data_IF_458787352369
#
_entry.id   IF_458787352369
#
_cell.length_a   1.000
_cell.length_b   1.000
_cell.length_c   1.000
_cell.angle_alpha   90.00
_cell.angle_beta   90.00
_cell.angle_gamma   90.00
#
_symmetry.space_group_name_H-M   'P 1'
#
loop_
_entity.id
_entity.type
_entity.pdbx_description
1 polymer ?
#
# COMPACT_ATOMS: atom_id res chain seq x y z
N UNK A 1 27.89 16.59 -4.78
CA UNK A 1 26.52 16.63 -3.71
C UNK A 1 25.27 16.68 -4.33
N UNK A 2 25.06 17.66 -6.08
CA UNK A 2 23.96 17.57 -6.66
C UNK A 2 23.52 16.50 -7.17
N UNK A 3 22.23 15.45 -7.21
CA UNK A 3 22.39 14.56 -7.46
C UNK A 3 22.33 14.50 -9.40
N UNK A 4 22.27 13.88 -9.98
CA UNK A 4 22.04 12.90 -11.42
C UNK A 4 20.91 12.82 -12.01
N UNK A 5 19.81 12.39 -11.01
CA UNK A 5 18.76 11.98 -11.47
C UNK A 5 17.65 12.60 -10.71
N UNK A 6 15.98 12.56 -10.62
CA UNK A 6 14.77 13.36 -10.83
C UNK A 6 14.76 13.23 -9.50
N UNK A 7 14.69 14.38 -9.09
CA UNK A 7 13.69 15.12 -7.67
C UNK A 7 12.64 13.70 -7.30
N UNK A 8 12.71 13.05 -5.88
CA UNK A 8 11.89 12.04 -5.81
C UNK A 8 11.71 10.55 -6.14
N UNK A 9 12.86 10.55 -6.95
CA UNK A 9 12.81 9.20 -7.72
C UNK A 9 13.57 7.84 -6.39
N UNK A 10 14.25 9.03 -5.13
CA UNK A 10 14.61 8.62 -4.59
C UNK A 10 13.86 9.14 -2.89
N UNK A 11 13.41 8.19 -1.66
CA UNK A 11 12.64 9.07 -0.83
C UNK A 11 13.50 10.39 -0.14
N UNK A 12 12.72 11.61 0.13
CA UNK A 12 13.43 13.31 0.32
C UNK A 12 14.36 12.77 1.45
N UNK A 13 16.07 13.12 1.18
CA UNK A 13 16.65 12.91 2.31
C UNK A 13 17.56 14.25 1.86
N UNK A 14 18.16 15.02 2.52
CA UNK A 14 18.43 14.70 3.95
C UNK A 14 17.46 15.59 5.11
N UNK A 15 17.46 15.99 6.37
CA UNK A 15 16.56 16.36 6.86
C UNK A 15 16.87 18.23 7.14
N UNK A 16 16.75 18.79 7.80
CA UNK A 16 17.51 20.32 8.30
C UNK A 16 18.31 20.10 8.83
N UNK A 17 19.22 21.67 8.43
CA UNK A 17 20.27 21.64 9.04
C UNK A 17 21.74 20.50 8.27
N UNK A 18 21.49 19.65 7.19
CA UNK A 18 22.59 18.64 6.98
C UNK A 18 23.30 19.47 5.74
N UNK A 19 22.81 20.45 5.35
CA UNK A 19 24.00 21.09 4.47
C UNK A 19 24.81 22.15 5.16
N UNK A 20 23.95 22.72 6.03
CA UNK A 20 24.68 23.63 6.95
C UNK A 20 25.90 23.09 7.86
N UNK A 21 25.57 21.66 7.91
CA UNK A 21 26.59 21.09 8.91
C UNK A 21 27.86 20.67 7.69
N UNK A 22 27.67 20.45 6.58
CA UNK A 22 28.65 19.73 5.83
C UNK A 22 29.87 21.36 5.78
N UNK A 23 29.72 22.25 6.06
CA UNK A 23 30.73 23.40 6.17
C UNK A 23 31.32 24.23 7.72
N UNK A 24 30.92 23.29 8.54
CA UNK A 24 31.55 23.90 9.80
C UNK A 24 32.98 23.25 9.84
N UNK A 25 33.69 24.06 10.52
CA UNK A 25 35.26 23.53 10.59
C UNK A 25 35.29 22.28 11.10
N UNK A 26 34.37 21.72 11.81
CA UNK A 26 35.10 20.56 12.23
C UNK A 26 34.15 19.11 11.83
N UNK A 27 34.24 19.52 10.29
CA UNK A 27 33.38 18.01 9.78
C UNK A 27 34.51 18.19 7.94
N UNK A 28 34.86 16.94 8.28
CA UNK A 28 35.62 17.26 6.33
C UNK A 28 34.20 15.72 5.87
N UNK A 29 34.10 16.02 4.55
CA UNK A 29 33.54 15.12 3.87
C UNK A 29 34.63 14.53 2.93
N UNK A 30 34.31 13.47 3.38
CA UNK A 30 35.22 12.25 2.46
C UNK A 30 34.32 11.65 1.33
N UNK A 31 35.12 12.06 0.32
CA UNK A 31 34.35 10.98 -1.43
C UNK A 31 34.85 10.00 -1.85
N UNK A 32 34.19 8.86 -1.92
CA UNK A 32 34.86 7.45 -2.37
C UNK A 32 34.20 6.42 -1.77
N UNK A 33 34.94 4.94 -2.41
CA UNK A 33 34.20 3.88 -1.32
C UNK A 33 35.63 3.70 -0.04
N UNK A 34 34.94 2.82 0.59
CA UNK A 34 35.90 2.06 1.57
C UNK A 34 36.51 0.94 1.19
N UNK A 35 37.51 0.63 1.30
CA UNK A 35 38.59 -0.85 0.62
C UNK A 35 38.62 -1.42 1.97
N UNK A 36 38.92 -1.07 3.41
CA UNK A 36 38.88 -1.73 4.56
C UNK A 36 38.64 -1.02 5.98
N UNK A 37 37.97 -1.66 6.44
CA UNK A 37 38.27 -1.09 8.32
C UNK A 37 39.69 -1.45 8.85
N UNK A 38 40.13 -0.78 9.36
CA UNK A 38 41.76 -0.82 10.31
C UNK A 38 41.29 -0.64 11.92
N UNK A 39 42.06 -1.10 12.76
CA UNK A 39 42.13 -0.60 13.74
C UNK A 39 42.32 0.75 14.34
N UNK A 40 42.46 1.72 13.57
CA UNK A 40 42.64 3.08 13.55
C UNK A 40 41.34 3.89 12.59
N UNK A 41 40.31 3.08 11.83
CA UNK A 41 39.35 3.96 10.95
C UNK A 41 39.44 3.16 9.64
N UNK A 42 38.60 3.96 9.35
CA UNK A 42 38.41 3.67 7.24
C UNK A 42 39.53 4.00 6.62
N UNK A 43 40.09 2.66 5.48
CA UNK A 43 40.89 2.73 4.23
C UNK A 43 40.19 3.19 3.38
N UNK A 44 40.39 4.43 2.42
CA UNK A 44 39.73 4.52 1.06
C UNK A 44 40.02 4.38 0.18
N UNK A 45 39.72 4.54 -1.04
CA UNK A 45 39.99 4.18 -2.77
C UNK A 45 40.97 5.26 -3.03
N UNK A 46 41.00 6.69 -2.73
CA UNK A 46 41.93 7.54 -2.34
C UNK A 46 43.46 7.16 -1.67
N UNK A 47 43.47 6.11 -1.27
CA UNK A 47 44.90 5.45 -0.61
C UNK A 47 45.13 6.05 0.85
N UNK A 48 44.03 7.07 1.22
CA UNK A 48 44.29 7.72 2.70
C UNK A 48 43.16 6.45 3.54
N UNK A 49 43.77 7.03 5.06
CA UNK A 49 43.23 6.19 6.21
C UNK A 49 42.76 7.30 6.93
N UNK A 50 41.66 7.54 7.50
CA UNK A 50 41.07 8.26 8.04
C UNK A 50 40.51 7.78 9.57
N UNK A 51 41.53 8.10 10.72
CA UNK A 51 41.27 7.76 12.10
C UNK A 51 40.44 8.16 12.02
N UNK A 52 39.46 7.80 13.00
CA UNK A 52 38.13 7.60 13.90
C UNK A 52 38.24 7.11 15.65
N UNK A 53 37.70 7.92 16.24
CA UNK A 53 37.42 6.74 17.68
C UNK A 53 35.68 6.22 17.46
N UNK A 54 35.17 6.53 16.64
CA UNK A 54 33.87 5.82 16.46
C UNK A 54 33.62 5.94 15.25
N UNK A 55 32.86 4.66 14.70
CA UNK A 55 32.31 4.47 13.40
C UNK A 55 31.10 4.14 13.54
N UNK A 56 30.00 5.31 12.63
CA UNK A 56 28.68 5.11 13.07
C UNK A 56 28.08 4.30 11.17
N UNK A 57 27.75 3.37 11.17
CA UNK A 57 27.40 2.79 9.81
C UNK A 57 25.90 3.14 9.60
N UNK A 58 25.66 4.29 8.68
CA UNK A 58 24.67 4.14 8.13
C UNK A 58 24.18 3.59 6.71
N UNK A 59 24.40 2.96 6.71
CA UNK A 59 24.61 2.12 5.03
C UNK A 59 23.08 1.41 4.74
N UNK A 60 21.98 1.56 5.39
CA UNK A 60 20.83 1.59 5.06
C UNK A 60 19.82 0.70 5.49
N UNK A 61 19.02 -0.56 4.88
CA UNK A 61 18.30 -1.82 5.52
C UNK A 61 18.45 -2.59 4.49
N UNK A 62 17.91 -3.93 4.57
CA UNK A 62 17.47 -4.91 3.86
C UNK A 62 15.90 -4.59 3.45
N UNK A 63 16.08 -4.78 1.94
CA UNK A 63 14.87 -4.36 1.43
C UNK A 63 14.52 -5.32 0.58
N UNK A 64 14.55 -6.89 0.77
CA UNK A 64 14.07 -7.93 0.11
C UNK A 64 13.24 -8.30 0.24
N UNK A 65 12.33 -7.93 1.38
CA UNK A 65 10.76 -8.19 2.22
C UNK A 65 10.82 -9.17 2.07
N UNK A 66 12.14 -10.57 2.15
CA UNK A 66 12.21 -11.58 2.58
C UNK A 66 11.90 -11.67 4.33
N UNK A 67 11.03 -12.78 4.40
CA UNK A 67 10.78 -13.02 6.17
C UNK A 67 11.74 -13.19 6.59
N UNK A 68 12.38 -13.06 8.10
CA UNK A 68 13.41 -13.14 9.03
C UNK A 68 13.45 -14.17 9.51
N UNK A 69 12.56 -15.28 9.53
CA UNK A 69 12.19 -16.37 9.70
C UNK A 69 11.53 -17.56 8.77
N UNK A 70 11.62 -18.68 9.03
CA UNK A 70 11.37 -20.00 7.57
C UNK A 70 9.86 -19.44 7.94
N UNK A 71 9.36 -19.01 7.04
CA UNK A 71 7.47 -18.95 6.73
C UNK A 71 6.75 -20.55 5.91
N UNK A 72 6.80 -21.63 6.28
CA UNK A 72 5.94 -22.88 5.41
C UNK A 72 4.81 -23.11 5.43
N UNK A 73 4.41 -22.88 4.25
CA UNK A 73 3.18 -22.89 3.40
C UNK A 73 3.04 -24.29 2.72
N UNK A 74 2.21 -24.02 2.76
CA UNK A 74 1.54 -25.85 1.56
C UNK A 74 2.89 -26.30 0.95
N UNK A 75 3.24 -27.75 0.96
CA UNK A 75 3.81 -28.29 -0.25
C UNK A 75 4.86 -28.16 0.51
N UNK A 76 5.17 -27.38 1.88
CA UNK A 76 6.97 -27.38 2.09
C UNK A 76 7.36 -26.15 1.37
N UNK A 77 6.75 -25.67 1.13
CA UNK A 77 7.20 -24.22 0.16
C UNK A 77 7.49 -23.36 1.33
N UNK A 78 9.19 -22.60 1.42
CA UNK A 78 9.52 -21.37 1.77
C UNK A 78 8.73 -20.08 1.46
N UNK A 79 8.35 -19.18 2.14
CA UNK A 79 8.03 -18.02 1.88
C UNK A 79 9.57 -17.14 1.63
N UNK A 80 10.78 -17.65 2.24
CA UNK A 80 11.77 -17.15 2.12
C UNK A 80 12.12 -17.11 0.95
N UNK A 81 12.36 -18.21 0.03
CA UNK A 81 12.53 -18.93 -1.20
C UNK A 81 12.19 -17.97 -1.91
N UNK A 82 10.41 -18.39 -2.10
CA UNK A 82 9.87 -17.70 -3.05
C UNK A 82 10.10 -16.41 -3.49
N UNK A 83 10.45 -15.43 -2.53
CA UNK A 83 10.10 -14.40 -2.24
C UNK A 83 12.29 -13.90 -2.49
N UNK A 84 12.63 -14.32 -2.60
CA UNK A 84 14.33 -14.54 -2.92
C UNK A 84 14.80 -13.77 -3.96
N UNK A 85 13.97 -13.89 -5.07
CA UNK A 85 13.97 -13.03 -6.66
C UNK A 85 13.22 -12.08 -6.28
N UNK A 86 12.16 -12.21 -6.36
CA UNK A 86 10.97 -11.13 -6.25
C UNK A 86 9.80 -11.50 -5.29
N UNK A 87 9.64 -10.37 -4.31
CA UNK A 87 8.55 -10.47 -3.57
C UNK A 87 7.05 -10.01 -3.96
N UNK A 88 5.94 -10.72 -3.88
CA UNK A 88 4.65 -10.76 -4.36
C UNK A 88 3.82 -11.04 -3.65
N UNK A 89 2.86 -9.89 -3.74
CA UNK A 89 1.79 -10.00 -2.66
C UNK A 89 0.69 -9.09 -2.76
N UNK A 90 -0.52 -9.50 -2.36
CA UNK A 90 -1.41 -8.75 -2.47
C UNK A 90 -2.01 -7.70 -1.94
N UNK A 91 -1.99 -6.72 -2.25
CA UNK A 91 -1.81 -5.17 -1.38
C UNK A 91 -0.95 -4.81 -0.28
N UNK A 92 -0.13 -5.42 -0.51
CA UNK A 92 1.01 -5.34 0.80
C UNK A 92 0.63 -5.70 1.54
N UNK A 93 -0.19 -6.91 1.97
CA UNK A 93 -1.03 -7.38 2.87
C UNK A 93 -0.90 -8.64 3.28
N UNK A 94 -0.76 -9.41 2.03
CA UNK A 94 -0.96 -11.06 2.07
C UNK A 94 0.42 -11.93 0.81
N UNK A 95 0.59 -12.95 1.10
CA UNK A 95 0.74 -14.01 -0.28
C UNK A 95 0.14 -14.73 -0.43
N UNK A 96 -0.03 -15.29 -1.99
CA UNK A 96 -0.59 -15.96 -2.33
C UNK A 96 0.26 -17.66 -1.95
N UNK A 97 -1.00 -18.33 -2.00
CA UNK A 97 -0.49 -19.38 -1.29
C UNK A 97 0.45 -19.96 0.24
N UNK A 98 -0.05 -19.08 1.02
CA UNK A 98 0.13 -18.70 2.05
C UNK A 98 -0.35 -18.22 3.11
N UNK A 99 -1.83 -19.46 3.48
CA UNK A 99 -3.20 -19.02 3.81
C UNK A 99 -2.65 -18.69 5.20
N UNK A 100 -3.89 -17.78 5.83
CA UNK A 100 -3.72 -17.18 7.22
C UNK A 100 -2.61 -16.16 7.30
N UNK A 101 -1.87 -16.24 6.13
CA UNK A 101 -0.77 -14.86 6.42
C UNK A 101 -0.91 -13.45 5.92
N UNK A 102 -0.95 -12.79 7.26
CA UNK A 102 -0.96 -11.19 7.52
C UNK A 102 0.42 -10.59 7.35
N UNK A 103 0.99 -9.89 6.56
CA UNK A 103 1.69 -9.03 6.81
C UNK A 103 1.12 -7.62 6.65
N UNK A 104 2.26 -6.77 7.60
CA UNK A 104 2.07 -5.33 7.49
C UNK A 104 3.37 -4.71 6.44
N UNK A 105 2.98 -3.95 5.54
CA UNK A 105 4.24 -2.73 5.07
C UNK A 105 4.62 -3.88 4.05
N UNK A 106 4.10 -5.12 3.47
CA UNK A 106 4.62 -6.15 2.25
C UNK A 106 5.15 -5.62 1.33
N UNK A 107 5.10 -5.90 -0.01
CA UNK A 107 5.50 -5.80 -1.33
C UNK A 107 4.36 -4.87 -1.95
N UNK A 108 5.11 -3.80 -2.47
CA UNK A 108 3.99 -2.86 -3.27
C UNK A 108 3.51 -1.82 -2.15
N UNK A 109 4.14 -1.79 -0.90
CA UNK A 109 3.29 -1.06 0.32
C UNK A 109 4.80 -0.99 0.97
N UNK A 110 5.05 0.60 1.37
CA UNK A 110 4.00 1.63 1.77
C UNK A 110 3.54 2.59 0.75
N UNK A 111 3.20 3.22 1.05
CA UNK A 111 2.80 5.11 0.18
C UNK A 111 4.32 5.50 0.51
N UNK A 112 4.78 5.98 -1.35
CA UNK A 112 6.43 6.56 -1.10
C UNK A 112 5.55 7.94 -1.10
N UNK A 113 4.83 8.98 -1.20
CA UNK A 113 4.43 10.09 -1.19
C UNK A 113 3.29 10.39 0.15
N UNK A 114 3.26 9.73 1.38
CA UNK A 114 2.75 10.56 2.79
C UNK A 114 2.95 9.67 3.98
N UNK A 115 1.94 9.60 4.64
CA UNK A 115 2.48 9.22 6.04
C UNK A 115 2.22 7.74 6.16
N UNK A 116 3.40 7.11 6.54
CA UNK A 116 3.06 5.65 6.24
C UNK A 116 2.20 4.86 7.50
N UNK A 117 2.27 5.93 8.65
CA UNK A 117 1.43 5.49 9.69
C UNK A 117 0.15 5.31 8.97
N UNK A 118 -0.65 6.30 8.30
CA UNK A 118 -2.14 5.85 7.62
C UNK A 118 -1.87 4.61 7.11
N UNK A 119 -0.90 4.09 6.03
CA UNK A 119 -0.65 2.64 5.64
C UNK A 119 -1.43 1.66 6.48
N UNK A 120 -0.32 1.65 7.39
CA UNK A 120 -0.45 1.20 9.14
C UNK A 120 -1.56 0.77 9.33
N UNK A 121 -1.96 2.02 9.59
CA UNK A 121 -4.08 1.60 10.13
C UNK A 121 -5.03 1.54 9.20
N UNK A 122 -4.96 1.58 7.72
CA UNK A 122 -5.77 1.19 6.59
C UNK A 122 -5.18 -0.25 6.57
N UNK A 123 -4.40 -0.90 7.00
CA UNK A 123 -3.87 -2.35 6.41
C UNK A 123 -4.41 -2.90 7.64
N UNK A 124 -4.54 -2.23 9.44
CA UNK A 124 -5.05 -3.34 10.48
C UNK A 124 -6.21 -3.46 10.33
N UNK A 125 -7.47 -1.97 9.79
CA UNK A 125 -8.94 -1.94 9.18
C UNK A 125 -8.96 -2.96 8.47
N UNK A 126 -8.79 -3.45 7.05
CA UNK A 126 -8.58 -4.35 5.97
C UNK A 126 -8.43 -5.53 6.76
N UNK A 127 -7.28 -5.49 7.30
CA UNK A 127 -6.84 -7.42 8.11
C UNK A 127 -7.91 -7.86 9.26
N UNK A 128 -8.43 -6.60 10.18
CA UNK A 128 -9.36 -7.30 10.99
C UNK A 128 -10.83 -7.43 10.24
N UNK A 129 -11.28 -6.54 8.97
CA UNK A 129 -12.27 -7.31 8.60
C UNK A 129 -12.54 -8.58 7.76
N UNK A 130 -11.25 -9.10 7.89
CA UNK A 130 -11.15 -10.34 7.20
C UNK A 130 -11.14 -10.98 8.63
N UNK A 131 -10.39 -10.90 9.61
CA UNK A 131 -10.60 -11.77 10.75
C UNK A 131 -12.12 -11.91 12.03
N UNK A 132 -12.56 -10.94 11.45
CA UNK A 132 -13.73 -10.52 12.33
C UNK A 132 -14.67 -12.17 11.18
N UNK A 133 -14.73 -11.94 9.96
CA UNK A 133 -15.19 -12.83 9.36
C UNK A 133 -15.18 -13.97 9.58
N UNK A 134 -13.90 -14.60 9.38
CA UNK A 134 -12.85 -15.85 9.63
C UNK A 134 -13.57 -15.97 10.95
N UNK A 135 -13.55 -15.47 12.07
CA UNK A 135 -14.08 -15.95 13.46
C UNK A 135 -15.71 -16.30 13.47
N UNK A 136 -16.53 -15.63 12.60
CA UNK A 136 -17.85 -15.55 12.29
C UNK A 136 -18.48 -16.07 11.71
N UNK A 137 -17.28 -16.73 10.23
CA UNK A 137 -18.47 -17.59 9.50
C UNK A 137 -17.33 -18.95 9.16
N UNK A 138 -17.63 -19.80 10.37
CA UNK A 138 -16.68 -20.70 10.03
C UNK A 138 -15.66 -21.29 8.93
N UNK A 139 -14.79 -20.46 8.91
CA UNK A 139 -13.57 -20.36 7.73
C UNK A 139 -12.91 -20.81 8.62
N UNK A 140 -11.98 -21.61 7.98
CA UNK A 140 -10.44 -22.48 8.25
C UNK A 140 -9.57 -21.86 7.75
N UNK A 141 -9.43 -21.75 6.42
CA UNK A 141 -8.42 -20.39 5.89
C UNK A 141 -8.82 -19.51 4.40
N UNK A 142 -8.06 -18.91 5.12
CA UNK A 142 -8.16 -17.48 3.65
C UNK A 142 -6.78 -17.48 2.91
N UNK A 143 -6.22 -17.00 1.60
CA UNK A 143 -5.45 -16.48 1.28
C UNK A 143 -5.96 -15.66 0.02
N UNK A 144 -5.18 -15.11 -0.95
CA UNK A 144 -5.23 -14.32 -2.10
C UNK A 144 -5.37 -15.16 -3.15
N UNK A 145 -5.67 -15.38 -4.33
CA UNK A 145 -5.81 -15.81 -5.15
C UNK A 145 -4.62 -15.31 -6.05
N UNK A 146 -3.89 -16.12 -6.98
CA UNK A 146 -2.77 -16.00 -7.33
C UNK A 146 -2.98 -15.24 -8.59
N UNK A 147 -3.75 -15.71 -9.57
CA UNK A 147 -4.34 -14.65 -10.53
C UNK A 147 -4.57 -13.51 -9.87
N UNK A 148 -5.27 -13.00 -8.87
CA UNK A 148 -5.37 -11.12 -8.52
C UNK A 148 -4.12 -11.01 -8.04
N UNK A 149 -3.34 -11.47 -7.52
CA UNK A 149 -2.13 -11.24 -7.19
C UNK A 149 -1.27 -10.53 -8.79
N UNK A 150 -1.03 -11.69 -9.63
CA UNK A 150 -0.63 -11.68 -10.73
C UNK A 150 -1.06 -9.94 -11.49
N UNK A 151 -2.44 -10.05 -11.56
CA UNK A 151 -3.16 -8.79 -12.27
C UNK A 151 -2.63 -7.43 -11.60
N UNK A 152 -2.72 -7.86 -10.32
CA UNK A 152 -2.44 -6.35 -9.20
C UNK A 152 -0.74 -5.89 -9.74
N UNK A 153 -0.08 -6.92 -9.65
CA UNK A 153 1.86 -6.07 -10.19
C UNK A 153 1.41 -6.00 -11.54
N UNK A 154 1.18 -6.60 -12.64
CA UNK A 154 0.99 -6.39 -13.97
C UNK A 154 0.47 -4.76 -13.76
N UNK A 155 -0.69 -4.60 -13.10
CA UNK A 155 -1.03 -3.02 -12.84
C UNK A 155 -0.23 -2.56 -12.24
N UNK A 156 0.31 -2.29 -11.16
CA UNK A 156 1.12 -1.88 -10.48
C UNK A 156 2.97 -1.58 -11.29
N UNK A 157 3.20 -2.56 -12.24
CA UNK A 157 4.47 -2.23 -12.97
C UNK A 157 3.69 -1.15 -14.50
N UNK A 158 2.68 -1.55 -14.62
CA UNK A 158 2.72 -0.64 -15.80
C UNK A 158 2.26 1.14 -15.24
N UNK A 159 1.77 1.01 -14.40
CA UNK A 159 1.27 2.31 -13.64
C UNK A 159 2.91 3.07 -13.14
N UNK A 160 4.03 1.95 -12.68
CA UNK A 160 5.15 2.35 -12.32
C UNK A 160 6.03 3.03 -13.59
N UNK A 161 6.10 2.67 -14.24
CA UNK A 161 6.75 2.90 -15.77
C UNK A 161 7.12 4.34 -16.31
N UNK A 162 5.69 4.97 -15.71
CA UNK A 162 5.08 6.50 -15.44
C UNK A 162 5.89 7.14 -14.93
N UNK A 163 6.27 7.13 -13.56
CA UNK A 163 6.80 7.81 -12.61
C UNK A 163 8.08 7.93 -12.43
N UNK A 164 8.34 9.06 -11.56
CA UNK A 164 10.13 8.99 -11.56
C UNK A 164 10.54 7.98 -10.52
N UNK A 165 9.68 7.15 -9.70
CA UNK A 165 10.72 5.91 -9.02
C UNK A 165 11.34 5.42 -10.47
N UNK A 166 10.51 5.12 -11.30
CA UNK A 166 10.90 4.20 -12.81
C UNK A 166 12.89 4.66 -13.21
N UNK A 167 13.33 6.00 -12.79
CA UNK A 167 14.07 6.23 -13.41
C UNK A 167 15.47 6.08 -12.69
N UNK A 168 16.69 5.93 -13.93
CA UNK A 168 17.96 5.30 -13.54
C UNK A 168 18.19 6.12 -12.10
N UNK A 169 18.01 5.46 -11.10
CA UNK A 169 18.45 5.79 -9.96
C UNK A 169 18.30 4.37 -8.64
N UNK A 170 20.14 3.79 -8.34
CA UNK A 170 19.52 3.39 -6.86
C UNK A 170 19.02 3.40 -5.67
N UNK A 171 17.84 3.02 -5.72
CA UNK A 171 17.17 3.10 -4.55
C UNK A 171 16.10 1.72 -3.94
N UNK A 172 16.08 1.67 -2.44
CA UNK A 172 15.79 1.27 -1.74
C UNK A 172 13.93 0.55 -2.73
N UNK A 173 13.71 1.23 -3.20
CA UNK A 173 12.25 1.06 -3.69
C UNK A 173 12.15 -0.16 -4.74
N UNK A 174 13.68 -0.13 -5.26
CA UNK A 174 13.83 -1.18 -6.43
C UNK A 174 15.01 -2.38 -5.98
N UNK A 175 14.93 -2.64 -4.57
CA UNK A 175 15.93 -3.49 -4.04
C UNK A 175 17.19 -3.07 -4.28
N UNK A 176 17.24 -1.98 -3.70
CA UNK A 176 19.13 -0.83 -3.86
C UNK A 176 19.76 -1.15 -5.58
N UNK A 177 18.55 -1.46 -6.07
CA UNK A 177 19.38 -1.74 -8.23
C UNK A 177 18.91 -0.47 -8.62
N UNK A 178 19.98 0.36 -9.80
CA UNK A 178 19.33 1.57 -10.50
C UNK A 178 18.25 0.83 -11.25
N UNK A 179 17.88 0.00 -11.71
CA UNK A 179 16.45 -0.44 -13.04
C UNK A 179 16.17 -1.48 -12.62
N UNK A 180 16.03 -2.27 -11.29
CA UNK A 180 15.13 -3.41 -11.17
C UNK A 180 13.50 -3.02 -11.15
N UNK A 181 12.65 -3.37 -11.06
CA UNK A 181 10.84 -3.35 -10.75
C UNK A 181 11.01 -2.66 -9.53
N UNK A 182 10.28 -1.67 -9.68
CA UNK A 182 9.71 -1.09 -8.32
C UNK A 182 8.69 -2.48 -7.52
N UNK A 183 9.23 -2.56 -6.26
CA UNK A 183 8.53 -3.49 -5.19
C UNK A 183 8.03 -3.34 -4.49
N UNK A 184 8.63 -1.63 -3.66
CA UNK A 184 8.73 -1.32 -2.54
C UNK A 184 7.63 -0.35 -2.44
N UNK A 185 6.67 -0.16 -3.14
CA UNK A 185 6.18 1.11 -3.43
C UNK A 185 4.49 0.85 -3.76
N UNK A 186 3.81 1.93 -2.88
CA UNK A 186 2.25 1.78 -3.81
C UNK A 186 2.08 2.70 -5.22
N UNK A 187 1.13 1.91 -5.98
CA UNK A 187 1.34 2.88 -7.60
C UNK A 187 0.00 3.75 -7.70
N UNK A 188 0.11 4.55 -6.41
CA UNK A 188 -1.23 5.89 -6.37
C UNK A 188 -0.41 7.27 -5.19
N UNK A 189 -1.29 7.56 -4.88
CA UNK A 189 -1.35 8.56 -3.53
C UNK A 189 -1.87 7.63 -2.67
N UNK A 190 -1.25 8.62 -1.19
CA UNK A 190 -1.91 7.39 0.07
C UNK A 190 -3.89 7.49 -0.01
N UNK A 191 -4.79 8.89 -0.61
CA UNK A 191 -6.06 8.68 -0.69
C UNK A 191 -6.11 7.64 -1.39
N UNK A 192 -5.51 7.40 -2.41
CA UNK A 192 -5.92 6.48 -3.26
C UNK A 192 -5.67 4.87 -3.13
N UNK A 193 -4.84 4.69 -1.90
CA UNK A 193 -4.48 3.52 -1.51
C UNK A 193 -5.72 3.36 0.21
N UNK A 194 -5.73 4.58 0.52
CA UNK A 194 -7.33 4.34 1.33
C UNK A 194 -8.25 3.61 1.25
N UNK A 195 -8.66 4.69 -0.22
CA UNK A 195 -9.92 4.46 -0.56
C UNK A 195 -9.76 3.22 -1.12
N UNK A 196 -8.62 2.56 -1.55
CA UNK A 196 -8.49 1.16 -2.32
C UNK A 196 -9.14 0.11 -1.69
N UNK A 197 -8.27 0.46 -0.28
CA UNK A 197 -8.22 -0.85 1.24
C UNK A 197 -9.65 -0.59 1.89
N UNK A 198 -10.38 0.51 1.74
CA UNK A 198 -11.65 0.58 2.92
C UNK A 198 -12.70 -0.15 2.03
N UNK A 199 -12.89 -0.94 1.01
CA UNK A 199 -13.78 -2.09 1.14
C UNK A 199 -12.84 -3.38 0.21
N UNK A 200 -13.05 -4.52 1.17
CA UNK A 200 -12.57 -5.78 1.01
C UNK A 200 -13.02 -6.43 -0.17
N UNK A 201 -12.08 -6.77 -1.34
CA UNK A 201 -12.37 -7.43 -2.40
C UNK A 201 -12.76 -9.35 -2.17
N UNK A 202 -13.22 -9.23 -1.67
CA UNK A 202 -13.26 -10.95 -0.97
C UNK A 202 -14.00 -11.72 -2.27
N UNK A 203 -13.87 -11.40 -3.80
CA UNK A 203 -13.55 -12.36 -4.75
C UNK A 203 -12.00 -11.88 -4.98
N UNK A 204 -11.41 -11.21 -4.46
CA UNK A 204 -10.06 -11.78 -4.95
C UNK A 204 -9.22 -12.55 -4.13
N UNK A 205 -9.92 -13.43 -3.11
CA UNK A 205 -9.68 -14.29 -2.15
C UNK A 205 -10.24 -15.70 -2.21
N UNK A 206 -9.54 -17.07 -2.08
CA UNK A 206 -9.80 -17.64 -2.05
C UNK A 206 -10.22 -18.44 -0.23
N UNK A 207 -11.31 -19.05 0.24
CA UNK A 207 -12.12 -18.87 1.23
C UNK A 207 -12.45 -20.66 1.27
N UNK A 208 -11.50 -21.04 2.71
CA UNK A 208 -12.49 -22.52 2.66
C UNK A 208 -12.50 -22.63 3.91
N UNK A 209 -13.46 -23.69 4.35
CA UNK A 209 -14.46 -23.45 4.99
C UNK A 209 -14.29 -24.38 5.82
N UNK A 210 -14.50 -24.73 7.49
CA UNK A 210 -14.56 -26.23 8.00
C UNK A 210 -15.86 -26.75 7.83
N UNK A 211 -15.99 -27.96 7.14
CA UNK A 211 -17.56 -28.51 6.98
C UNK A 211 -18.29 -27.59 5.89
N UNK A 212 -19.70 -27.28 6.66
CA UNK A 212 -20.64 -26.77 5.51
C UNK A 212 -19.88 -25.47 5.95
N UNK A 213 -20.61 -24.48 4.67
CA UNK A 213 -20.24 -22.92 4.64
C UNK A 213 -21.21 -22.36 5.66
N UNK A 214 -22.32 -23.01 5.33
CA UNK A 214 -23.58 -22.39 6.47
C UNK A 214 -23.73 -22.81 7.46
N UNK A 215 -22.64 -23.47 8.36
CA UNK A 215 -22.84 -24.05 9.53
C UNK A 215 -23.11 -23.04 10.67
N UNK A 216 -22.08 -21.39 10.54
CA UNK A 216 -21.86 -20.39 11.04
C UNK A 216 -23.59 -19.95 11.67
N UNK A 217 -24.25 -20.10 10.79
CA UNK A 217 -26.14 -19.88 10.73
C UNK A 217 -26.53 -20.64 12.06
N UNK A 218 -25.54 -21.47 12.75
CA UNK A 218 -25.63 -22.24 14.21
C UNK A 218 -27.20 -22.62 13.96
N UNK A 219 -28.08 -22.46 15.46
CA UNK A 219 -29.68 -23.39 15.43
C UNK A 219 -30.62 -22.63 14.96
N UNK A 220 -30.43 -21.93 13.64
CA UNK A 220 -31.40 -20.97 13.42
C UNK A 220 -32.34 -19.72 13.95
N UNK A 221 -31.21 -19.46 15.54
CA UNK A 221 -31.65 -18.00 16.27
C UNK A 221 -30.60 -16.72 15.81
N UNK A 222 -31.53 -15.92 15.91
CA UNK A 222 -30.28 -14.37 15.50
C UNK A 222 -29.58 -14.14 16.33
N UNK A 223 -28.67 -13.89 16.59
CA UNK A 223 -27.99 -13.15 17.95
C UNK A 223 -28.28 -11.86 18.95
N UNK A 224 -29.37 -11.33 17.68
CA UNK A 224 -30.13 -10.62 18.29
C UNK A 224 -31.24 -11.02 19.36
N UNK A 225 -31.82 -12.32 18.78
CA UNK A 225 -32.95 -12.83 20.11
C UNK A 225 -32.57 -13.39 20.72
N UNK A 226 -30.78 -13.97 20.86
CA UNK A 226 -30.13 -14.31 22.10
C UNK A 226 -29.95 -13.20 23.37
N UNK A 227 -29.63 -11.74 22.38
CA UNK A 227 -29.60 -10.92 23.87
C UNK A 227 -30.58 -10.01 24.15
N UNK A 228 -30.78 -10.22 25.35
CA UNK A 228 -32.06 -9.57 26.29
C UNK A 228 -32.02 -7.89 26.38
N UNK A 229 -31.19 -7.54 25.77
CA UNK A 229 -30.71 -5.95 25.33
C UNK A 229 -31.50 -5.35 24.48
N UNK A 230 -31.10 -6.01 23.05
CA UNK A 230 -31.57 -5.71 22.50
C UNK A 230 -33.35 -5.58 21.79
N UNK A 231 -33.46 -4.76 20.67
CA UNK A 231 -34.62 -4.49 20.73
C UNK A 231 -34.94 -5.53 19.29
N UNK A 232 -35.91 -6.28 19.39
CA UNK A 232 -36.14 -7.13 17.95
C UNK A 232 -36.83 -6.24 16.93
N UNK A 233 -37.52 -5.05 17.28
CA UNK A 233 -38.08 -4.45 16.13
C UNK A 233 -36.97 -3.43 15.45
N UNK A 234 -35.57 -2.92 15.30
CA UNK A 234 -34.68 -2.15 14.98
C UNK A 234 -35.11 -2.19 13.47
N UNK A 235 -35.68 -3.15 12.75
CA UNK A 235 -35.59 -2.77 11.43
C UNK A 235 -37.15 -2.06 11.16
N UNK A 236 -38.02 -1.91 11.88
CA UNK A 236 -39.17 -1.08 11.59
C UNK A 236 -38.18 0.46 11.74
N UNK A 237 -38.66 1.33 10.80
CA UNK A 237 -37.75 2.81 10.48
C UNK A 237 -39.05 3.63 9.77
N UNK A 238 -39.08 4.81 10.12
CA UNK A 238 -39.90 5.39 9.75
C UNK A 238 -38.59 6.64 8.31
N UNK A 239 -37.67 6.38 8.67
CA UNK A 239 -36.48 7.15 7.78
C UNK A 239 -35.70 6.09 7.54
N UNK A 240 -34.79 6.64 5.95
CA UNK A 240 -33.56 5.65 6.07
C UNK A 240 -32.89 5.99 6.25
N UNK A 241 -32.29 6.04 6.93
CA UNK A 241 -30.58 5.96 7.75
C UNK A 241 -29.61 5.05 7.67
N UNK A 242 -29.66 4.48 6.42
CA UNK A 242 -29.02 2.94 5.85
C UNK A 242 -27.50 4.04 5.30
N UNK A 243 -26.50 3.01 5.63
CA UNK A 243 -25.09 3.81 5.03
C UNK A 243 -25.65 3.62 3.54
N UNK A 244 -24.96 4.63 2.12
CA UNK A 244 -25.19 4.27 1.16
C UNK A 244 -24.64 3.43 0.58
N UNK A 245 -25.28 2.58 -0.65
CA UNK A 245 -24.65 1.52 -1.33
C UNK A 245 -24.02 1.81 -2.54
N UNK A 246 -24.13 3.53 -2.74
CA UNK A 246 -23.06 3.71 -3.87
C UNK A 246 -21.84 3.77 -3.12
N UNK A 247 -20.30 3.46 -3.60
CA UNK A 247 -19.07 3.54 -3.68
C UNK A 247 -19.11 5.03 -3.38
N UNK A 248 -19.61 5.92 -4.63
CA UNK A 248 -19.41 7.34 -4.64
C UNK A 248 -20.05 8.02 -3.93
N UNK A 249 -21.51 7.73 -3.51
CA UNK A 249 -21.88 8.49 -2.64
C UNK A 249 -21.42 8.05 -1.17
N UNK A 250 -20.90 6.96 -1.14
CA UNK A 250 -20.34 6.91 0.62
C UNK A 250 -18.91 7.84 0.34
N UNK A 251 -17.49 8.01 -0.89
CA UNK A 251 -16.61 8.20 -0.75
C UNK A 251 -17.27 10.32 -0.40
N UNK A 252 -18.38 10.51 -1.41
CA UNK A 252 -18.73 11.90 -1.20
C UNK A 252 -18.86 12.26 0.46
N UNK A 253 -19.51 11.41 1.26
CA UNK A 253 -20.00 12.05 2.40
C UNK A 253 -18.50 11.81 3.43
N UNK A 254 -18.13 11.29 3.19
CA UNK A 254 -16.66 10.72 4.19
C UNK A 254 -15.60 11.64 3.16
N UNK A 255 -15.62 12.00 2.89
CA UNK A 255 -14.67 12.91 2.23
C UNK A 255 -15.12 14.21 2.29
N UNK A 256 -16.27 14.84 2.57
CA UNK A 256 -16.95 15.62 2.35
C UNK A 256 -16.88 16.75 1.07
N UNK A 257 -17.12 16.21 0.20
CA UNK A 257 -17.04 16.46 -1.38
C UNK A 257 -18.17 17.87 -1.36
N UNK A 258 -17.20 18.85 -1.62
CA UNK A 258 -18.24 20.15 -1.74
C UNK A 258 -17.73 21.19 -0.80
N UNK A 259 -17.47 20.32 0.07
CA UNK A 259 -17.30 21.38 1.53
C UNK A 259 -15.63 22.72 1.45
N UNK A 260 -14.94 22.19 0.04
CA UNK A 260 -13.75 23.20 -0.12
C UNK A 260 -14.30 23.62 -1.20
N UNK A 261 -13.77 25.19 -1.20
CA UNK A 261 -13.51 26.16 -2.76
C UNK A 261 -12.87 25.49 -3.68
N UNK A 262 -12.75 24.91 -4.67
CA UNK A 262 -11.49 24.13 -5.70
C UNK A 262 -10.59 25.92 -6.07
N UNK A 263 -9.49 25.14 -5.84
CA UNK A 263 -8.62 26.13 -6.65
C UNK A 263 -8.20 26.13 -8.09
N UNK A 264 -7.92 27.29 -8.57
CA UNK A 264 -8.15 27.43 -10.01
C UNK A 264 -6.98 26.29 -10.36
N UNK A 265 -8.43 25.46 -11.83
CA UNK A 265 -7.73 24.58 -11.31
C UNK A 265 -6.83 23.82 -12.34
N UNK A 266 -5.82 22.74 -11.77
CA UNK A 266 -5.21 21.83 -13.16
C UNK A 266 -6.08 20.56 -12.33
N UNK A 267 -6.98 20.26 -13.31
CA UNK A 267 -7.51 18.86 -12.66
C UNK A 267 -6.69 18.12 -13.13
N UNK A 268 -6.22 16.33 -12.42
CA UNK A 268 -5.47 15.36 -12.68
C UNK A 268 -6.49 14.80 -13.79
N UNK A 269 -6.02 14.84 -15.09
CA UNK A 269 -7.01 14.10 -16.16
C UNK A 269 -7.04 12.34 -16.00
N UNK A 270 -7.94 11.51 -15.70
CA UNK A 270 -7.60 10.03 -15.94
C UNK A 270 -7.61 9.82 -17.23
N UNK A 271 -6.92 9.22 -18.07
CA UNK A 271 -6.99 8.97 -19.06
C UNK A 271 -7.03 7.67 -19.63
N UNK A 272 -7.48 6.44 -19.31
CA UNK A 272 -7.64 5.03 -19.29
C UNK A 272 -7.50 4.88 -21.04
N UNK A 273 -6.09 4.55 -21.03
CA UNK A 273 -5.26 3.85 -22.35
C UNK A 273 -6.06 2.64 -22.60
N UNK A 274 -7.00 2.23 -22.69
CA UNK A 274 -7.77 1.31 -22.85
C UNK A 274 -9.28 1.19 -23.12
N UNK A 275 -10.00 2.25 -22.94
CA UNK A 275 -11.52 2.26 -22.80
C UNK A 275 -11.84 2.72 -24.58
N UNK A 276 -12.31 1.28 -25.01
CA UNK A 276 -13.28 1.84 -26.32
C UNK A 276 -14.38 2.57 -25.98
N UNK A 277 -14.84 3.09 -27.18
CA UNK A 277 -15.94 4.27 -26.73
C UNK A 277 -16.69 4.61 -25.80
N UNK A 278 -16.93 4.76 -24.89
CA UNK A 278 -17.25 5.41 -23.60
C UNK A 278 -18.76 5.80 -23.58
N UNK A 279 -20.28 5.31 -23.57
CA UNK A 279 -20.95 5.46 -24.04
C UNK A 279 -21.22 6.52 -22.86
N UNK A 280 -21.08 8.03 -22.67
CA UNK A 280 -21.23 8.97 -21.88
C UNK A 280 -22.86 8.79 -21.97
N UNK A 281 -23.77 7.92 -20.52
CA UNK A 281 -25.08 8.62 -20.69
C UNK A 281 -25.31 10.37 -20.77
N UNK A 282 -26.36 10.67 -21.32
CA UNK A 282 -26.33 12.29 -21.31
C UNK A 282 -26.96 12.79 -20.28
N UNK A 283 -26.38 13.82 -19.62
CA UNK A 283 -26.90 14.57 -18.55
C UNK A 283 -28.10 15.49 -19.19
N UNK A 284 -29.08 15.45 -18.78
CA UNK A 284 -30.80 16.19 -19.51
C UNK A 284 -30.22 17.98 -19.44
N UNK A 285 -30.05 18.10 -20.58
CA UNK A 285 -30.06 19.79 -20.78
C UNK A 285 -31.33 20.41 -19.79
N UNK A 286 -30.68 20.85 -19.01
CA UNK A 286 -31.75 22.07 -18.31
C UNK A 286 -32.04 23.01 -19.35
N UNK A 287 -33.27 22.70 -19.45
CA UNK A 287 -34.05 23.53 -20.69
C UNK A 287 -34.13 25.09 -19.65
N UNK A 288 -33.76 25.98 -20.36
CA UNK A 288 -34.38 27.57 -19.40
C UNK A 288 -35.36 27.67 -20.89
N UNK A 289 -36.75 27.66 -20.73
CA UNK A 289 -37.15 28.52 -21.56
C UNK A 289 -38.43 28.74 -20.67
N UNK A 290 -37.95 30.60 -20.51
CA UNK A 290 -38.99 31.52 -20.01
C UNK A 290 -39.59 32.32 -21.66
N UNK A 291 -41.29 32.20 -21.09
CA UNK A 291 -41.93 32.66 -22.31
C UNK A 291 -43.25 33.19 -21.52
N UNK A 292 -42.96 34.58 -21.28
CA UNK A 292 -44.81 35.40 -20.96
C UNK A 292 -45.84 34.87 -21.76
N UNK A 293 -47.02 34.82 -21.30
CA UNK A 293 -48.41 34.94 -20.97
C UNK A 293 -49.57 34.42 -20.83
#
# INVERSE_FOLDING_TARGET
LIPTWGVGCRRLTPGINYLESLHKDNVKVVYGEIESITEKGCKCDDGNEYPVDVLICATGFDTSFRPRFPLIGPGNVNLQDAWAKEPKSYLGVAAPGFPNYFIFLGPNCPIGNGPVLSAIETQADYMLTLVDRWQTENIHSMMPKADAVEDFLAHTDAFMKKTIWQEDCRSWYKNNSASARVSALWPGSTLHYIEMMRETRYEDWDFKYDGNRFAFMGNGYSQTELDPTCDLGYYIRTVDDGPYSSRDKRRRVITKSGSKTAPIANPVQWAPENSGPSTRLAQPEKTQGAARL
#
